data_IF_525068361002
#
_entry.id   IF_525068361002
#
_cell.length_a   1.000
_cell.length_b   1.000
_cell.length_c   1.000
_cell.angle_alpha   90.00
_cell.angle_beta   90.00
_cell.angle_gamma   90.00
#
_symmetry.space_group_name_H-M   'P 1'
#
loop_
_entity.id
_entity.type
_entity.pdbx_description
1 polymer ?
#
# COMPACT_ATOMS: atom_id res chain seq x y z
N UNK A 1 7.40 -10.32 -35.66
CA UNK A 1 7.63 -8.72 -35.71
C UNK A 1 7.96 -8.83 -34.09
N UNK A 2 7.64 -9.68 -33.02
CA UNK A 2 8.05 -9.22 -31.44
C UNK A 2 9.79 -9.27 -31.21
N UNK A 3 10.41 -9.49 -31.89
CA UNK A 3 12.07 -9.47 -31.76
C UNK A 3 12.14 -7.74 -31.88
N UNK A 4 11.88 -6.75 -32.49
CA UNK A 4 12.14 -5.85 -33.19
C UNK A 4 11.19 -4.68 -31.82
N UNK A 5 10.30 -5.54 -30.88
CA UNK A 5 9.56 -4.17 -29.72
C UNK A 5 10.30 -4.55 -28.78
N UNK A 6 11.25 -6.15 -28.49
CA UNK A 6 11.85 -6.33 -27.36
C UNK A 6 13.07 -5.56 -27.41
N UNK A 7 13.84 -4.95 -28.47
CA UNK A 7 14.98 -4.22 -28.49
C UNK A 7 15.34 -2.96 -27.99
N UNK A 8 14.26 -2.39 -28.51
CA UNK A 8 13.84 -1.05 -27.97
C UNK A 8 13.65 -0.53 -26.52
N UNK A 9 13.66 -1.69 -25.56
CA UNK A 9 13.08 -1.92 -23.69
C UNK A 9 13.91 -1.81 -23.35
N UNK A 10 13.91 -0.99 -21.91
CA UNK A 10 15.14 -0.86 -21.14
C UNK A 10 14.86 -2.62 -20.35
N UNK A 11 15.88 -2.95 -19.73
CA UNK A 11 16.35 -4.60 -19.71
C UNK A 11 14.99 -5.11 -18.47
N UNK A 12 14.59 -4.28 -17.41
CA UNK A 12 13.38 -4.35 -16.76
C UNK A 12 12.13 -4.76 -17.32
N UNK A 13 12.27 -3.78 -18.58
CA UNK A 13 11.02 -3.49 -19.49
C UNK A 13 10.70 -4.84 -20.39
N UNK A 14 11.90 -5.53 -20.94
CA UNK A 14 11.68 -6.82 -21.06
C UNK A 14 11.58 -7.49 -20.82
N UNK A 15 12.03 -7.77 -19.73
CA UNK A 15 11.58 -8.87 -18.70
C UNK A 15 10.25 -8.91 -18.03
N UNK A 16 9.80 -8.13 -18.12
CA UNK A 16 8.20 -7.65 -17.91
C UNK A 16 7.16 -8.06 -18.87
N UNK A 17 7.74 -7.96 -20.53
CA UNK A 17 7.15 -7.95 -21.54
C UNK A 17 7.38 -9.66 -21.65
N UNK A 18 8.50 -9.76 -21.56
CA UNK A 18 8.55 -11.48 -21.55
C UNK A 18 8.00 -12.62 -20.71
N UNK A 19 7.85 -11.94 -19.67
CA UNK A 19 6.77 -12.76 -18.89
C UNK A 19 5.38 -12.71 -18.85
N UNK A 20 4.49 -11.87 -19.66
CA UNK A 20 3.53 -11.89 -19.88
C UNK A 20 3.63 -12.63 -21.23
N UNK A 21 4.30 -12.60 -22.19
CA UNK A 21 4.38 -13.50 -23.28
C UNK A 21 4.50 -14.65 -22.53
N UNK A 22 5.14 -15.54 -22.09
CA UNK A 22 5.43 -17.00 -21.58
C UNK A 22 4.13 -17.44 -20.53
N UNK A 23 3.41 -16.28 -20.13
CA UNK A 23 2.30 -16.91 -19.69
C UNK A 23 1.06 -16.48 -20.25
N UNK A 24 1.25 -16.14 -21.36
CA UNK A 24 -0.16 -16.48 -22.38
C UNK A 24 -0.01 -17.58 -23.57
N UNK A 25 1.44 -17.41 -23.60
CA UNK A 25 1.96 -18.85 -24.93
C UNK A 25 1.63 -20.07 -23.75
N UNK A 26 1.38 -20.04 -22.11
CA UNK A 26 0.96 -21.20 -21.52
C UNK A 26 2.63 -22.28 -21.29
N UNK A 27 4.08 -20.44 -21.55
CA UNK A 27 5.16 -21.83 -20.90
C UNK A 27 5.48 -21.27 -19.78
N UNK A 28 5.01 -22.13 -18.58
CA UNK A 28 4.62 -22.42 -17.07
C UNK A 28 5.72 -21.84 -16.43
N UNK A 29 7.25 -22.94 -16.79
CA UNK A 29 8.23 -22.55 -16.44
C UNK A 29 8.88 -21.37 -16.79
N UNK A 30 8.96 -20.95 -17.54
CA UNK A 30 9.27 -19.79 -17.94
C UNK A 30 8.69 -18.73 -17.45
N UNK A 31 7.78 -18.73 -17.67
CA UNK A 31 6.86 -17.22 -16.95
C UNK A 31 7.12 -17.53 -15.04
N UNK A 32 6.80 -18.28 -14.42
CA UNK A 32 7.91 -18.65 -13.22
C UNK A 32 9.07 -17.79 -13.26
N UNK A 33 9.80 -18.36 -13.81
CA UNK A 33 11.77 -17.80 -14.17
C UNK A 33 11.60 -16.58 -13.95
N UNK A 34 10.99 -15.87 -14.68
CA UNK A 34 10.65 -14.31 -15.46
C UNK A 34 10.27 -13.86 -13.94
N UNK A 35 9.65 -14.22 -14.07
CA UNK A 35 8.48 -13.17 -12.73
C UNK A 35 9.56 -13.68 -11.15
N UNK A 36 9.96 -14.09 -10.77
CA UNK A 36 11.26 -14.36 -9.98
C UNK A 36 12.20 -13.30 -10.23
N UNK A 37 12.54 -13.27 -11.38
CA UNK A 37 13.65 -12.47 -11.84
C UNK A 37 13.47 -10.76 -12.21
N UNK A 38 12.07 -10.63 -11.95
CA UNK A 38 11.95 -9.13 -11.00
C UNK A 38 11.04 -9.12 -10.14
N UNK A 39 11.60 -9.91 -9.23
CA UNK A 39 10.57 -9.64 -8.21
C UNK A 39 9.52 -9.80 -7.88
N UNK A 40 8.56 -10.35 -9.02
CA UNK A 40 7.31 -10.65 -9.11
C UNK A 40 6.51 -12.04 -7.89
N UNK A 41 7.60 -12.19 -6.78
CA UNK A 41 7.60 -13.53 -6.85
C UNK A 41 5.67 -14.08 -5.92
N UNK A 42 4.72 -13.05 -5.53
CA UNK A 42 3.78 -13.44 -5.64
C UNK A 42 2.91 -13.98 -6.58
N UNK A 43 2.95 -13.80 -7.75
CA UNK A 43 2.65 -14.10 -9.18
C UNK A 43 3.33 -15.23 -9.67
N UNK A 44 4.70 -15.56 -9.30
CA UNK A 44 5.62 -16.87 -9.50
C UNK A 44 4.97 -17.88 -8.96
N UNK A 45 4.50 -17.42 -7.78
CA UNK A 45 4.09 -18.66 -6.63
C UNK A 45 2.41 -19.15 -7.33
N UNK A 46 1.68 -18.07 -7.87
CA UNK A 46 0.47 -18.43 -8.06
C UNK A 46 0.36 -19.52 -9.68
N UNK A 47 1.72 -18.93 -10.40
CA UNK A 47 2.00 -19.64 -11.48
C UNK A 47 2.24 -21.17 -11.22
N UNK A 48 3.42 -21.51 -10.46
CA UNK A 48 3.77 -22.89 -9.61
C UNK A 48 2.41 -23.36 -9.02
N UNK A 49 1.62 -22.97 -8.18
CA UNK A 49 0.25 -23.58 -7.60
C UNK A 49 -0.19 -24.21 -8.85
N UNK A 50 -0.92 -23.06 -9.45
CA UNK A 50 -1.37 -23.72 -11.12
C UNK A 50 -0.83 -25.04 -11.65
N UNK A 51 0.45 -24.83 -11.81
CA UNK A 51 1.18 -25.83 -12.53
C UNK A 51 1.40 -27.31 -11.48
N UNK A 52 0.78 -27.32 -10.61
CA UNK A 52 1.16 -28.14 -9.52
C UNK A 52 2.28 -28.46 -9.02
N UNK A 53 3.28 -27.35 -8.81
CA UNK A 53 4.74 -27.06 -8.50
C UNK A 53 4.53 -26.57 -7.04
N UNK A 54 4.16 -26.93 -5.86
CA UNK A 54 3.78 -26.99 -4.45
C UNK A 54 5.47 -26.69 -3.96
N UNK A 55 6.18 -26.99 -4.09
CA UNK A 55 7.05 -26.50 -3.26
C UNK A 55 8.09 -24.90 -3.79
N UNK A 56 7.98 -25.15 -4.89
CA UNK A 56 8.07 -24.24 -5.65
C UNK A 56 7.09 -22.77 -5.43
N UNK A 57 5.78 -23.03 -5.42
CA UNK A 57 4.98 -22.41 -4.88
C UNK A 57 5.37 -21.36 -3.43
N UNK A 58 5.31 -22.44 -2.40
CA UNK A 58 5.98 -22.72 -1.28
C UNK A 58 6.68 -21.39 -0.40
N UNK A 59 8.00 -21.65 -1.58
CA UNK A 59 9.38 -20.86 -1.59
C UNK A 59 8.81 -19.43 -1.79
N UNK A 60 8.45 -19.41 -3.35
CA UNK A 60 7.52 -17.74 -3.32
C UNK A 60 6.67 -17.19 -2.55
N UNK A 61 5.77 -17.94 -2.11
CA UNK A 61 4.95 -17.13 -1.37
C UNK A 61 5.60 -16.68 0.09
N UNK A 62 6.73 -17.37 0.76
CA UNK A 62 7.39 -16.83 1.26
C UNK A 62 8.12 -15.58 1.21
N UNK A 63 8.92 -15.83 -0.15
CA UNK A 63 9.39 -14.34 -0.47
C UNK A 63 8.95 -13.38 -0.48
N UNK A 64 7.49 -13.47 -1.29
CA UNK A 64 6.22 -12.62 -1.03
C UNK A 64 5.68 -11.84 -0.16
N UNK A 65 6.01 -12.56 1.08
CA UNK A 65 5.40 -12.12 2.41
C UNK A 65 6.41 -11.57 3.43
N UNK A 66 7.41 -11.60 2.56
CA UNK A 66 8.75 -11.07 3.27
C UNK A 66 8.71 -9.53 2.76
N UNK A 67 9.04 -9.51 0.79
CA UNK A 67 8.39 -8.48 0.79
C UNK A 67 7.50 -7.59 1.05
N UNK A 68 6.40 -8.18 0.96
CA UNK A 68 4.87 -7.21 1.29
C UNK A 68 5.62 -6.56 3.00
N UNK A 69 6.03 -7.71 3.61
CA UNK A 69 6.32 -7.15 5.44
C UNK A 69 7.47 -5.88 5.33
N UNK A 70 7.94 -6.00 4.61
CA UNK A 70 9.22 -4.73 4.49
C UNK A 70 9.12 -3.73 3.68
N UNK A 71 8.04 -3.51 2.81
CA UNK A 71 7.27 -2.64 1.90
C UNK A 71 5.77 -1.98 3.53
N UNK A 72 5.97 -2.45 4.50
CA UNK A 72 4.97 -2.25 4.94
C UNK A 72 3.45 -2.75 4.41
N UNK A 73 3.16 -2.79 3.47
CA UNK A 73 1.98 -3.46 3.18
C UNK A 73 1.57 -4.84 3.78
N UNK A 74 0.70 -4.62 5.18
CA UNK A 74 0.97 -5.37 5.66
C UNK A 74 -0.56 -6.29 5.72
N UNK A 75 -1.40 -5.21 5.04
CA UNK A 75 -2.49 -5.84 4.58
C UNK A 75 -2.58 -7.20 3.62
N UNK A 76 -1.56 -6.95 2.60
CA UNK A 76 -1.28 -8.51 1.52
C UNK A 76 -0.53 -9.33 2.45
N UNK A 77 0.10 -9.35 3.17
CA UNK A 77 0.96 -9.81 3.80
C UNK A 77 0.01 -10.93 4.95
N UNK A 78 -0.86 -10.26 5.75
CA UNK A 78 -1.80 -10.88 6.24
C UNK A 78 -2.65 -12.03 5.73
N UNK A 79 -3.05 -11.18 4.15
CA UNK A 79 -3.90 -12.31 3.53
C UNK A 79 -3.30 -13.27 2.52
N UNK A 80 -1.92 -13.30 2.23
CA UNK A 80 -0.94 -14.38 2.30
C UNK A 80 -0.50 -15.22 3.23
N UNK A 81 -0.39 -14.76 4.38
CA UNK A 81 0.05 -15.74 5.45
C UNK A 81 -1.47 -16.57 5.83
N UNK A 82 -2.70 -16.11 5.84
CA UNK A 82 -3.51 -17.04 5.90
C UNK A 82 -3.99 -17.58 4.83
N UNK A 83 -3.50 -17.94 3.02
CA UNK A 83 -3.63 -18.07 2.47
C UNK A 83 -2.38 -19.99 2.65
N UNK A 84 -1.45 -19.27 3.35
CA UNK A 84 -0.57 -20.16 3.69
C UNK A 84 -0.25 -21.16 4.80
N UNK A 85 -1.91 -20.97 5.59
CA UNK A 85 -2.42 -21.42 6.87
C UNK A 85 -1.39 -21.16 7.82
N UNK A 86 -0.65 -19.53 7.61
CA UNK A 86 -0.14 -18.86 8.84
C UNK A 86 -1.08 -17.96 10.07
N UNK A 87 -1.56 -18.92 10.62
CA UNK A 87 -2.80 -18.74 11.78
C UNK A 87 -2.36 -17.52 12.71
N UNK A 88 -1.27 -17.48 13.08
CA UNK A 88 -0.80 -16.28 14.44
C UNK A 88 -0.26 -15.67 13.33
N UNK A 89 0.71 -15.55 12.43
CA UNK A 89 1.35 -14.60 11.69
C UNK A 89 0.48 -13.52 11.21
N UNK A 90 -0.64 -14.44 10.35
CA UNK A 90 -1.86 -13.52 9.76
C UNK A 90 -2.42 -12.41 11.26
N UNK A 91 -2.58 -12.99 11.88
CA UNK A 91 -3.16 -12.47 13.20
C UNK A 91 -2.43 -11.22 13.38
N UNK A 92 -0.84 -11.41 13.90
CA UNK A 92 -0.51 -10.45 13.90
C UNK A 92 0.16 -9.21 12.67
N UNK A 93 -0.11 -9.55 11.56
CA UNK A 93 -0.09 -8.26 10.62
C UNK A 93 -1.47 -7.50 10.43
N UNK A 94 -2.30 -8.30 10.65
CA UNK A 94 -3.68 -7.61 10.54
C UNK A 94 -3.58 -6.69 12.08
N UNK A 95 -3.18 -6.74 12.93
CA UNK A 95 -2.71 -6.06 13.99
C UNK A 95 -1.83 -4.62 13.33
N UNK A 96 -1.31 -5.27 12.82
CA UNK A 96 -0.39 -3.78 12.13
C UNK A 96 -1.02 -2.84 11.03
N UNK A 97 -1.47 -4.15 10.70
CA UNK A 97 -2.47 -2.94 9.20
C UNK A 97 -3.10 -1.94 9.67
N UNK A 98 -4.10 -2.27 11.40
CA UNK A 98 -4.98 -1.31 11.36
C UNK A 98 -4.23 -0.37 13.01
N UNK A 99 -3.56 -0.95 12.97
CA UNK A 99 -2.67 0.11 14.13
C UNK A 99 -1.82 1.47 12.54
N UNK A 100 -1.45 0.96 11.74
CA UNK A 100 -0.83 1.69 10.51
C UNK A 100 -1.89 2.54 10.23
N UNK A 101 -2.76 2.08 9.61
CA UNK A 101 -4.42 3.06 9.41
C UNK A 101 -4.60 3.45 10.43
N UNK A 102 -4.75 3.58 11.77
CA UNK A 102 -5.20 4.31 12.82
C UNK A 102 -4.23 5.58 12.62
N UNK A 103 -2.74 5.41 12.83
CA UNK A 103 -2.02 6.18 12.85
C UNK A 103 -1.66 6.90 11.78
N UNK A 104 -1.91 6.79 10.38
CA UNK A 104 -2.46 7.55 9.14
C UNK A 104 -3.30 8.50 9.55
N UNK A 105 -4.83 7.98 10.06
CA UNK A 105 -5.82 9.23 9.98
C UNK A 105 -5.71 10.22 11.20
N UNK A 106 -4.96 9.57 12.80
CA UNK A 106 -4.66 10.48 13.48
C UNK A 106 -3.54 11.68 13.17
N UNK A 107 -2.76 11.35 12.00
CA UNK A 107 -1.72 12.54 11.32
C UNK A 107 -2.47 13.47 10.99
N UNK A 108 -2.82 12.80 9.92
CA UNK A 108 -4.19 13.69 8.73
C UNK A 108 -4.84 14.27 9.56
N UNK A 109 -5.74 13.86 10.54
CA UNK A 109 -6.25 14.73 11.52
C UNK A 109 -5.54 15.58 12.39
N UNK A 110 -4.57 15.67 13.03
CA UNK A 110 -3.61 16.84 13.71
C UNK A 110 -3.12 17.47 12.71
N UNK A 111 -2.51 17.27 11.44
CA UNK A 111 -2.21 18.10 10.81
C UNK A 111 -3.41 19.39 10.05
N UNK A 112 -4.66 18.30 10.09
CA UNK A 112 -5.61 19.42 9.94
C UNK A 112 -5.90 20.32 11.10
N UNK A 113 -5.80 19.55 12.13
CA UNK A 113 -6.07 20.38 13.76
C UNK A 113 -4.65 21.67 13.42
N UNK A 114 -3.68 21.71 13.61
CA UNK A 114 -2.63 22.62 13.41
C UNK A 114 -2.49 23.71 12.12
N UNK A 115 -3.38 22.71 11.01
CA UNK A 115 -3.33 24.19 9.81
C UNK A 115 -4.43 24.96 10.46
N UNK A 116 -5.37 24.25 11.10
CA UNK A 116 -6.50 24.95 11.15
C UNK A 116 -6.47 26.19 12.36
N UNK A 117 -5.75 26.07 13.90
CA UNK A 117 -5.32 26.57 14.64
C UNK A 117 -4.29 27.67 14.42
N UNK A 118 -3.64 27.59 13.27
CA UNK A 118 -2.71 28.14 12.73
C UNK A 118 -3.14 29.99 12.14
N UNK A 119 -4.53 29.47 11.23
CA UNK A 119 -4.96 29.97 10.67
C UNK A 119 -5.70 30.84 11.48
N UNK A 120 -6.25 30.46 12.39
CA UNK A 120 -7.52 30.94 13.05
C UNK A 120 -7.09 32.17 13.95
N UNK A 121 -5.91 31.56 14.55
CA UNK A 121 -5.19 32.44 15.48
C UNK A 121 -4.85 33.49 14.60
N UNK A 122 -4.03 33.54 13.15
CA UNK A 122 -3.80 34.42 12.86
C UNK A 122 -4.97 35.90 12.14
N UNK A 123 -6.02 35.06 12.12
CA UNK A 123 -7.40 35.87 12.04
C UNK A 123 -7.74 36.75 12.92
N UNK A 124 -7.44 36.07 14.05
CA UNK A 124 -8.12 36.84 15.81
C UNK A 124 -6.83 38.00 16.01
N UNK A 125 -5.35 38.12 15.42
CA UNK A 125 -4.38 38.66 15.19
C UNK A 125 -4.60 39.68 14.40
N UNK A 126 -4.95 39.78 12.94
CA UNK A 126 -4.55 40.05 11.87
C UNK A 126 -5.77 40.73 11.37
N UNK A 127 -7.22 40.37 11.61
CA UNK A 127 -7.89 40.93 10.88
C UNK A 127 -8.62 42.26 12.05
N UNK A 128 -9.45 42.95 11.24
CA UNK A 128 -10.53 43.68 11.65
C UNK A 128 -11.39 43.09 12.30
N UNK A 129 -11.72 43.32 13.81
CA UNK A 129 -13.09 42.58 14.51
C UNK A 129 -14.39 42.91 13.99
N UNK A 130 -14.71 42.92 12.97
CA UNK A 130 -16.29 42.87 12.77
C UNK A 130 -17.15 41.57 12.63
N UNK A 131 -18.48 41.52 12.38
CA UNK A 131 -18.93 41.16 12.38
C UNK A 131 -18.66 39.33 11.66
N UNK A 132 -18.15 39.97 10.28
CA UNK A 132 -17.75 38.98 9.58
C UNK A 132 -16.76 38.10 9.77
N UNK A 133 -15.86 38.97 10.54
CA UNK A 133 -14.58 38.29 11.19
C UNK A 133 -14.82 37.19 12.45
N UNK A 134 -15.74 38.18 13.15
CA UNK A 134 -15.91 37.08 14.46
C UNK A 134 -16.69 36.19 14.24
N UNK A 135 -17.93 35.96 13.16
CA UNK A 135 -18.58 34.65 12.86
C UNK A 135 -17.22 33.80 12.30
N UNK A 136 -16.65 34.16 11.42
CA UNK A 136 -15.81 33.14 10.75
C UNK A 136 -14.88 32.50 11.65
N UNK A 137 -14.39 33.50 12.58
CA UNK A 137 -13.47 32.90 13.85
C UNK A 137 -14.01 32.17 14.70
N UNK A 138 -15.35 31.80 15.04
CA UNK A 138 -16.34 31.44 16.04
C UNK A 138 -16.70 29.57 14.80
N UNK A 139 -17.07 30.00 14.09
CA UNK A 139 -17.04 28.49 13.37
C UNK A 139 -16.17 27.52 12.87
N UNK A 140 -14.64 27.86 12.54
CA UNK A 140 -13.77 27.77 12.58
C UNK A 140 -13.42 26.49 14.27
N UNK A 141 -13.16 27.71 15.47
CA UNK A 141 -13.41 27.15 16.78
C UNK A 141 -14.18 26.05 16.52
N UNK A 142 -15.80 25.99 16.45
CA UNK A 142 -16.40 25.08 16.68
C UNK A 142 -15.93 23.86 15.41
N UNK A 143 -15.30 24.04 14.18
CA UNK A 143 -14.84 23.12 13.88
C UNK A 143 -13.57 21.95 14.49
N UNK A 144 -12.75 23.39 14.87
CA UNK A 144 -11.35 22.46 15.44
C UNK A 144 -11.78 21.56 17.04
N UNK A 145 -13.05 21.74 17.45
CA UNK A 145 -13.44 20.95 18.36
C UNK A 145 -14.32 20.06 17.85
N UNK A 146 -14.80 19.39 17.18
CA UNK A 146 -15.43 18.90 16.33
C UNK A 146 -13.85 17.79 16.20
N UNK A 147 -13.03 18.80 15.25
CA UNK A 147 -12.20 17.24 14.85
C UNK A 147 -11.55 17.05 16.28
N UNK A 148 -10.88 17.69 17.79
CA UNK A 148 -10.60 17.11 18.53
C UNK A 148 -11.37 16.18 19.28
N UNK A 149 -12.64 16.07 19.52
CA UNK A 149 -13.38 15.15 19.92
C UNK A 149 -13.42 14.06 19.13
N UNK A 150 -13.09 14.01 18.06
CA UNK A 150 -12.92 12.77 16.43
C UNK A 150 -11.08 12.16 17.02
N UNK A 151 -11.22 12.74 17.86
CA UNK A 151 -8.74 12.52 18.19
C UNK A 151 -8.78 11.50 19.39
N UNK A 152 -9.77 11.32 20.49
CA UNK A 152 -10.61 10.86 21.74
C UNK A 152 -11.10 9.87 21.39
#
# INVERSE_FOLDING_TARGET
MIIKEIKDKTEENRLNYLAEIAEKEGLTETAILLNESIGRFHKAAELAERAGLKEKAIENYKKALEEYITKEEFRLAAALADKMGLKERAEELHKKSIDKDDHEKAEGKAFTLDFFTTINDAIKESWPKDKKTKKLVKDNDEFIEKLNLGLK
#
